data_IF_297704061961
#
_entry.id   IF_297704061961
#
_cell.length_a   1.000
_cell.length_b   1.000
_cell.length_c   1.000
_cell.angle_alpha   90.00
_cell.angle_beta   90.00
_cell.angle_gamma   90.00
#
_symmetry.space_group_name_H-M   'P 1'
#
loop_
_entity.id
_entity.type
_entity.pdbx_description
1 polymer ?
#
# COMPACT_ATOMS: atom_id res chain seq x y z
N UNK A 1 23.25 -11.83 -74.37
CA UNK A 1 22.72 -13.41 -73.83
C UNK A 1 23.36 -14.08 -73.49
N UNK A 2 23.27 -14.27 -71.98
CA UNK A 2 24.01 -14.65 -70.99
C UNK A 2 23.27 -16.08 -70.13
N UNK A 3 23.05 -17.34 -70.06
CA UNK A 3 21.74 -18.02 -69.40
C UNK A 3 21.46 -17.77 -67.47
N UNK A 4 20.36 -17.90 -67.83
CA UNK A 4 19.65 -18.07 -66.38
C UNK A 4 20.42 -18.57 -65.10
N UNK A 5 20.81 -18.37 -64.02
CA UNK A 5 21.06 -19.36 -62.99
C UNK A 5 19.68 -20.25 -61.81
N UNK A 6 20.15 -21.59 -62.37
CA UNK A 6 18.65 -22.34 -61.52
C UNK A 6 19.20 -21.87 -59.75
N UNK A 7 18.29 -21.74 -58.97
CA UNK A 7 18.52 -21.37 -57.57
C UNK A 7 18.59 -22.88 -56.93
N UNK A 8 19.71 -22.78 -55.90
CA UNK A 8 19.89 -24.06 -55.49
C UNK A 8 19.10 -24.25 -54.23
N UNK A 9 18.97 -25.76 -53.81
CA UNK A 9 17.74 -25.59 -52.87
C UNK A 9 17.70 -25.56 -51.58
N UNK A 10 16.34 -25.16 -51.12
CA UNK A 10 15.84 -24.51 -49.43
C UNK A 10 16.10 -25.25 -48.59
N UNK A 11 17.03 -25.00 -48.10
CA UNK A 11 17.19 -25.92 -46.57
C UNK A 11 15.96 -26.00 -45.95
N UNK A 12 15.84 -26.70 -44.79
CA UNK A 12 14.33 -27.10 -44.22
C UNK A 12 14.46 -25.73 -42.81
N UNK A 13 13.81 -24.69 -42.98
CA UNK A 13 13.18 -23.80 -41.67
C UNK A 13 13.36 -24.88 -40.84
N UNK A 14 14.19 -24.29 -39.98
CA UNK A 14 13.57 -25.16 -38.40
C UNK A 14 12.35 -24.62 -37.55
N UNK A 15 11.39 -25.42 -37.80
CA UNK A 15 10.80 -25.15 -36.96
C UNK A 15 10.75 -24.86 -35.69
N UNK A 16 11.03 -23.07 -35.78
CA UNK A 16 11.01 -22.75 -33.67
C UNK A 16 9.70 -22.93 -33.19
N UNK A 17 9.68 -23.89 -32.32
CA UNK A 17 8.00 -24.56 -31.78
C UNK A 17 7.86 -22.73 -30.76
N UNK A 18 6.88 -22.66 -31.17
CA UNK A 18 6.41 -21.22 -30.59
C UNK A 18 5.99 -21.41 -29.19
N UNK A 19 6.58 -21.20 -28.20
CA UNK A 19 6.55 -21.50 -26.69
C UNK A 19 4.34 -21.41 -26.58
N UNK A 20 4.54 -22.45 -25.71
CA UNK A 20 3.00 -21.93 -25.32
C UNK A 20 2.99 -21.96 -24.17
N UNK A 21 2.11 -20.34 -24.06
CA UNK A 21 2.29 -19.39 -23.13
C UNK A 21 0.92 -19.54 -22.79
N UNK A 22 0.18 -20.74 -22.86
CA UNK A 22 -1.74 -20.63 -22.23
C UNK A 22 -2.03 -21.87 -22.73
N UNK A 23 -2.60 -22.91 -21.37
CA UNK A 23 -2.84 -24.27 -21.26
C UNK A 23 -4.25 -23.96 -20.69
N UNK A 24 -5.19 -25.18 -20.84
CA UNK A 24 -6.36 -25.34 -20.44
C UNK A 24 -5.92 -26.57 -19.16
N UNK A 25 -7.17 -26.33 -18.15
CA UNK A 25 -6.63 -26.87 -16.94
C UNK A 25 -8.43 -27.56 -16.92
N UNK A 26 -8.63 -29.09 -17.31
CA UNK A 26 -10.00 -29.64 -17.21
C UNK A 26 -10.70 -29.84 -16.24
N UNK A 27 -10.48 -28.75 -15.28
CA UNK A 27 -11.43 -29.25 -13.85
C UNK A 27 -12.84 -29.06 -13.69
N UNK A 28 -13.28 -28.93 -14.71
CA UNK A 28 -14.94 -28.84 -14.70
C UNK A 28 -16.01 -27.19 -14.18
N UNK A 29 -17.23 -27.25 -14.70
CA UNK A 29 -17.62 -26.27 -14.31
C UNK A 29 -17.84 -25.74 -12.80
N UNK A 30 -18.09 -26.83 -12.27
CA UNK A 30 -18.57 -26.61 -10.85
C UNK A 30 -17.44 -26.84 -9.82
N UNK A 31 -16.23 -26.80 -10.29
CA UNK A 31 -15.17 -26.83 -9.44
C UNK A 31 -15.07 -25.37 -9.01
N UNK A 32 -14.74 -25.46 -7.91
CA UNK A 32 -14.27 -24.43 -6.65
C UNK A 32 -12.38 -24.28 -6.98
N UNK A 33 -11.40 -23.08 -7.54
CA UNK A 33 -10.37 -23.26 -7.63
C UNK A 33 -9.84 -21.65 -6.41
N UNK A 34 -8.39 -21.96 -6.28
CA UNK A 34 -7.52 -21.22 -5.72
C UNK A 34 -6.42 -21.61 -6.30
N UNK A 35 -6.02 -20.51 -6.64
CA UNK A 35 -4.32 -20.38 -7.14
C UNK A 35 -3.34 -19.46 -6.74
N UNK A 36 -2.31 -19.64 -5.91
CA UNK A 36 -1.19 -18.84 -5.47
C UNK A 36 0.18 -19.64 -5.66
N UNK A 37 1.10 -18.39 -5.64
CA UNK A 37 2.65 -18.83 -5.19
C UNK A 37 3.04 -19.43 -4.52
N UNK A 38 3.78 -20.90 -4.63
CA UNK A 38 4.55 -20.98 -3.20
C UNK A 38 6.01 -21.08 -3.41
N UNK A 39 6.80 -20.41 -3.23
CA UNK A 39 8.05 -19.92 -3.58
C UNK A 39 8.07 -20.12 -5.01
N UNK A 40 8.69 -20.64 -5.74
CA UNK A 40 8.80 -21.34 -7.00
C UNK A 40 8.20 -21.99 -8.39
N UNK A 41 6.76 -22.31 -7.12
CA UNK A 41 5.83 -23.59 -7.72
C UNK A 41 4.55 -22.28 -7.41
N UNK A 42 3.96 -22.56 -8.64
CA UNK A 42 2.50 -22.38 -8.89
C UNK A 42 1.40 -23.40 -8.58
N UNK A 43 0.74 -23.19 -7.32
CA UNK A 43 0.03 -24.11 -6.65
C UNK A 43 -1.51 -23.63 -7.09
N UNK A 44 -2.33 -25.07 -7.94
CA UNK A 44 -3.76 -24.76 -8.33
C UNK A 44 -4.27 -26.18 -7.45
N UNK A 45 -5.63 -25.69 -6.13
CA UNK A 45 -6.11 -26.28 -5.65
C UNK A 45 -7.86 -26.27 -6.21
N UNK A 46 -8.02 -27.55 -6.20
CA UNK A 46 -9.41 -27.83 -6.75
C UNK A 46 -10.21 -28.40 -5.51
N UNK A 47 -11.49 -27.93 -4.95
CA UNK A 47 -12.16 -28.55 -4.42
C UNK A 47 -12.88 -30.07 -4.81
N UNK A 48 -12.91 -30.44 -5.96
CA UNK A 48 -13.42 -31.71 -6.28
C UNK A 48 -12.06 -32.84 -7.00
N UNK A 49 -12.12 -33.83 -6.93
CA UNK A 49 -11.40 -34.97 -7.72
C UNK A 49 -11.23 -34.57 -8.82
N UNK A 50 -10.37 -34.64 -9.91
CA UNK A 50 -10.47 -34.41 -11.07
C UNK A 50 -9.07 -35.16 -11.66
N UNK A 51 -9.10 -36.14 -12.16
CA UNK A 51 -7.88 -37.00 -12.70
C UNK A 51 -7.46 -36.43 -14.10
N UNK A 52 -5.90 -36.01 -13.86
CA UNK A 52 -5.82 -35.22 -15.31
C UNK A 52 -4.16 -36.07 -15.52
N UNK A 53 -4.01 -35.94 -17.08
CA UNK A 53 -2.94 -36.67 -17.53
C UNK A 53 -1.90 -35.19 -18.06
N UNK A 54 -1.02 -35.45 -17.44
CA UNK A 54 0.12 -34.07 -17.73
C UNK A 54 1.33 -34.40 -18.88
N UNK A 55 1.29 -35.43 -19.15
CA UNK A 55 2.04 -36.04 -20.48
C UNK A 55 2.01 -35.69 -21.10
N UNK A 56 1.10 -34.68 -21.80
CA UNK A 56 0.46 -33.67 -23.09
C UNK A 56 1.16 -32.07 -22.65
N UNK A 57 1.54 -32.05 -21.03
CA UNK A 57 2.70 -30.97 -20.60
C UNK A 57 3.97 -31.09 -20.58
N UNK A 58 4.74 -32.36 -21.45
CA UNK A 58 5.60 -32.51 -21.61
C UNK A 58 6.20 -32.08 -22.54
N UNK A 59 7.28 -31.26 -22.67
CA UNK A 59 7.83 -30.49 -23.76
C UNK A 59 7.34 -29.26 -23.81
N UNK A 60 6.16 -28.83 -23.06
CA UNK A 60 5.32 -27.80 -23.85
C UNK A 60 5.68 -26.18 -23.00
N UNK A 61 7.50 -25.61 -23.25
CA UNK A 61 7.25 -24.46 -22.73
C UNK A 61 7.35 -24.31 -21.07
N UNK A 62 6.93 -23.23 -21.07
CA UNK A 62 6.86 -22.87 -19.07
C UNK A 62 6.30 -23.80 -18.59
N UNK A 63 4.90 -24.74 -19.04
CA UNK A 63 4.28 -25.13 -18.11
C UNK A 63 4.24 -26.72 -18.33
N UNK A 64 5.90 -26.92 -18.80
CA UNK A 64 6.20 -28.67 -18.69
C UNK A 64 6.39 -29.23 -18.03
N UNK A 65 7.22 -28.87 -16.80
CA UNK A 65 7.01 -28.93 -14.94
C UNK A 65 5.81 -29.24 -14.64
N UNK A 66 4.72 -29.65 -14.81
CA UNK A 66 3.36 -30.02 -14.05
C UNK A 66 3.50 -30.91 -13.10
N UNK A 67 2.90 -31.22 -12.07
CA UNK A 67 2.52 -31.92 -11.39
C UNK A 67 0.98 -32.22 -10.52
N UNK A 68 0.14 -33.41 -10.54
CA UNK A 68 -0.82 -33.37 -10.25
C UNK A 68 -1.39 -34.25 -8.72
N UNK A 69 -1.52 -33.88 -8.13
CA UNK A 69 -2.30 -35.30 -7.08
C UNK A 69 -3.23 -35.09 -6.37
N UNK A 70 -4.14 -35.53 -7.10
CA UNK A 70 -5.67 -36.09 -5.65
C UNK A 70 -5.77 -36.91 -4.89
N UNK A 71 -5.69 -36.07 -3.81
CA UNK A 71 -5.94 -36.46 -2.27
C UNK A 71 -7.92 -36.25 -1.61
N UNK A 72 -8.24 -37.01 -1.13
CA UNK A 72 -9.58 -37.21 -0.91
C UNK A 72 -10.70 -37.03 -1.99
N UNK A 73 -11.59 -35.93 -1.75
CA UNK A 73 -12.04 -34.86 -2.92
C UNK A 73 -11.35 -33.38 -3.41
N UNK A 74 -10.13 -33.74 -3.34
CA UNK A 74 -9.74 -32.24 -3.85
C UNK A 74 -8.46 -32.74 -4.78
N UNK A 75 -7.87 -32.04 -5.60
CA UNK A 75 -7.17 -32.25 -7.08
C UNK A 75 -5.70 -30.96 -6.82
N UNK A 76 -4.92 -30.99 -6.53
CA UNK A 76 -3.30 -30.32 -6.44
C UNK A 76 -2.94 -30.11 -7.83
N UNK A 77 -2.73 -29.42 -8.08
CA UNK A 77 -1.99 -29.02 -9.58
C UNK A 77 -1.17 -27.88 -9.05
N UNK A 78 0.46 -28.45 -9.70
CA UNK A 78 1.68 -27.40 -9.03
C UNK A 78 2.58 -27.50 -10.57
N UNK A 79 2.86 -26.13 -10.78
CA UNK A 79 3.46 -25.87 -11.71
C UNK A 79 5.02 -25.58 -11.16
N UNK A 80 6.37 -26.16 -11.76
CA UNK A 80 7.47 -25.48 -11.07
C UNK A 80 8.26 -24.48 -12.53
N UNK A 81 8.84 -23.27 -11.71
CA UNK A 81 9.27 -22.90 -12.84
C UNK A 81 10.18 -21.78 -11.73
N UNK A 82 11.51 -21.56 -13.09
CA UNK A 82 12.78 -20.93 -12.50
C UNK A 82 12.95 -19.89 -11.57
N UNK A 83 11.84 -18.76 -12.34
CA UNK A 83 12.06 -17.87 -11.79
C UNK A 83 10.05 -17.35 -11.60
N UNK A 84 9.89 -16.52 -10.89
CA UNK A 84 8.51 -15.75 -10.70
C UNK A 84 7.83 -15.06 -11.99
N UNK A 85 6.80 -15.75 -12.83
CA UNK A 85 6.22 -14.98 -13.97
C UNK A 85 4.85 -14.87 -14.38
N UNK A 86 4.54 -13.37 -14.61
CA UNK A 86 3.55 -12.87 -14.58
C UNK A 86 2.31 -13.89 -14.87
N UNK A 87 1.63 -14.58 -14.50
CA UNK A 87 0.53 -15.66 -14.27
C UNK A 87 -0.44 -14.53 -14.46
N UNK A 88 -2.00 -15.12 -14.62
CA UNK A 88 -3.15 -15.20 -15.04
C UNK A 88 -4.33 -15.94 -15.70
N UNK A 89 -5.77 -15.91 -15.09
CA UNK A 89 -6.72 -17.28 -15.26
C UNK A 89 -7.70 -16.89 -15.27
N UNK A 90 -8.25 -16.98 -16.27
CA UNK A 90 -9.50 -17.16 -16.70
C UNK A 90 -10.24 -18.42 -16.63
N UNK A 91 -11.73 -18.46 -16.43
CA UNK A 91 -13.15 -19.37 -16.51
C UNK A 91 -13.14 -19.38 -17.86
N UNK A 92 -13.56 -20.76 -18.53
CA UNK A 92 -13.90 -21.21 -19.46
C UNK A 92 -15.15 -22.64 -19.41
N UNK A 93 -15.83 -22.70 -20.43
CA UNK A 93 -16.61 -23.99 -20.26
C UNK A 93 -15.73 -24.98 -20.27
N UNK A 94 -15.92 -25.68 -19.24
CA UNK A 94 -15.54 -27.27 -19.23
C UNK A 94 -14.28 -26.83 -18.39
N UNK A 95 -13.84 -25.72 -17.31
CA UNK A 95 -12.53 -25.74 -16.51
C UNK A 95 -11.66 -24.15 -16.50
N UNK A 96 -10.60 -24.13 -16.84
CA UNK A 96 -10.03 -23.03 -16.41
C UNK A 96 -8.84 -22.75 -17.41
N UNK A 97 -8.28 -21.45 -17.93
CA UNK A 97 -7.34 -21.54 -18.50
C UNK A 97 -6.34 -20.89 -17.89
N UNK A 98 -5.30 -21.25 -17.66
CA UNK A 98 -3.82 -20.87 -17.19
C UNK A 98 -2.91 -20.04 -18.12
N UNK A 99 -2.52 -18.91 -18.17
CA UNK A 99 -1.80 -18.16 -19.45
C UNK A 99 -0.40 -16.97 -18.69
N UNK A 100 0.43 -17.16 -19.40
CA UNK A 100 1.38 -15.79 -18.75
C UNK A 100 1.12 -15.08 -19.39
N UNK A 101 0.81 -13.97 -19.17
CA UNK A 101 0.22 -12.35 -18.89
C UNK A 101 1.27 -11.39 -19.88
N UNK A 102 0.98 -10.82 -20.33
CA UNK A 102 1.79 -9.85 -20.59
C UNK A 102 2.29 -8.92 -19.97
N UNK A 103 3.50 -8.20 -19.67
CA UNK A 103 4.00 -7.17 -18.29
C UNK A 103 3.23 -5.95 -18.76
N UNK A 104 3.00 -5.08 -19.75
CA UNK A 104 1.80 -4.18 -19.63
C UNK A 104 0.27 -4.07 -19.96
N UNK A 105 0.05 -5.39 -19.03
CA UNK A 105 -1.61 -5.76 -18.59
C UNK A 105 -1.70 -5.84 -17.11
N UNK A 106 -2.86 -4.58 -17.48
CA UNK A 106 -3.13 -4.51 -15.66
C UNK A 106 -4.02 -5.66 -14.66
N UNK A 107 -3.36 -6.03 -13.79
CA UNK A 107 -3.79 -7.62 -13.33
C UNK A 107 -5.04 -6.96 -12.69
N UNK A 108 -6.05 -8.26 -13.32
CA UNK A 108 -7.25 -8.09 -12.00
C UNK A 108 -7.33 -8.73 -11.12
N UNK A 109 -7.68 -7.81 -9.30
CA UNK A 109 -7.90 -8.13 -7.90
C UNK A 109 -9.04 -7.83 -7.68
N UNK A 110 -9.23 -8.50 -6.87
CA UNK A 110 -10.43 -8.35 -6.04
C UNK A 110 -10.40 -7.52 -4.89
N UNK A 111 -10.76 -6.28 -4.29
CA UNK A 111 -11.48 -5.58 -3.86
C UNK A 111 -11.65 -6.32 -2.66
N UNK A 112 -11.73 -7.04 -1.59
CA UNK A 112 -11.84 -8.35 -0.81
C UNK A 112 -11.73 -7.39 0.33
N UNK A 113 -12.90 -6.55 1.14
CA UNK A 113 -13.24 -6.00 2.33
C UNK A 113 -13.91 -6.89 3.03
N UNK A 114 -13.24 -7.44 4.15
CA UNK A 114 -14.22 -8.36 5.20
C UNK A 114 -15.56 -7.79 5.55
N UNK A 115 -16.07 -8.41 6.09
CA UNK A 115 -17.45 -8.38 6.66
C UNK A 115 -17.62 -8.88 7.89
N UNK A 116 -17.55 -7.99 9.16
CA UNK A 116 -18.52 -8.27 10.32
C UNK A 116 -19.43 -9.26 10.92
N UNK A 117 -19.76 -10.61 10.80
CA UNK A 117 -21.45 -10.93 11.01
C UNK A 117 -20.85 -12.14 11.78
N UNK A 118 -22.16 -12.36 12.46
CA UNK A 118 -21.94 -13.08 13.62
C UNK A 118 -20.60 -13.68 14.52
N UNK A 119 -19.86 -12.30 15.30
CA UNK A 119 -18.99 -12.57 15.70
C UNK A 119 -17.47 -12.88 15.15
N UNK A 120 -18.16 -13.21 13.91
CA UNK A 120 -16.24 -13.66 13.11
C UNK A 120 -16.55 -12.52 12.10
N UNK A 121 -15.45 -12.54 10.81
CA UNK A 121 -15.34 -11.95 9.52
C UNK A 121 -15.78 -12.52 8.25
N UNK A 122 -16.62 -12.35 7.58
CA UNK A 122 -16.94 -13.03 6.63
C UNK A 122 -16.15 -11.82 5.41
N UNK A 123 -15.48 -13.13 4.50
CA UNK A 123 -14.85 -12.21 3.44
C UNK A 123 -15.70 -12.74 2.18
N UNK A 124 -15.85 -11.57 1.74
CA UNK A 124 -17.39 -11.93 0.11
C UNK A 124 -16.67 -12.84 -0.62
N UNK A 125 -17.14 -13.91 -1.39
CA UNK A 125 -16.65 -14.23 -2.66
C UNK A 125 -17.72 -14.64 -3.80
N UNK A 126 -17.75 -14.73 -4.72
CA UNK A 126 -18.85 -15.05 -5.69
C UNK A 126 -18.65 -16.94 -5.81
N UNK A 127 -19.74 -16.98 -5.60
CA UNK A 127 -19.84 -18.77 -5.79
C UNK A 127 -19.15 -19.55 -4.79
N UNK A 128 -18.73 -19.16 -3.52
CA UNK A 128 -17.93 -19.53 -2.94
C UNK A 128 -17.43 -21.29 -3.09
N UNK A 129 -16.65 -22.00 -3.04
CA UNK A 129 -16.12 -23.69 -3.00
C UNK A 129 -16.10 -24.29 -1.39
N UNK A 130 -15.55 -24.60 -1.60
CA UNK A 130 -14.73 -25.32 -0.12
C UNK A 130 -13.56 -24.60 0.25
N UNK A 131 -13.44 -24.51 1.79
CA UNK A 131 -12.16 -24.47 2.67
C UNK A 131 -11.28 -25.39 2.61
N UNK A 132 -10.12 -25.63 2.29
CA UNK A 132 -9.41 -26.93 1.93
C UNK A 132 -8.16 -26.40 2.71
N UNK A 133 -7.88 -27.05 3.83
CA UNK A 133 -6.14 -27.25 4.63
C UNK A 133 -5.47 -27.72 3.56
N UNK A 134 -4.02 -27.21 3.66
CA UNK A 134 -2.83 -28.07 3.08
C UNK A 134 -1.53 -27.00 3.61
N UNK A 135 -0.77 -27.92 3.99
CA UNK A 135 0.44 -27.44 4.14
C UNK A 135 1.59 -26.85 3.14
N UNK A 136 2.03 -25.66 2.83
CA UNK A 136 2.82 -25.42 1.90
C UNK A 136 4.01 -25.53 2.03
N UNK A 137 4.38 -26.23 0.54
CA UNK A 137 5.33 -27.01 0.07
C UNK A 137 6.79 -26.34 0.49
N UNK A 138 7.13 -25.29 0.22
CA UNK A 138 7.88 -24.46 0.21
C UNK A 138 8.49 -23.58 1.82
N UNK A 139 7.70 -23.11 2.61
CA UNK A 139 7.50 -22.99 4.14
C UNK A 139 7.13 -23.69 5.12
N UNK A 140 6.18 -25.04 4.63
CA UNK A 140 5.33 -25.81 5.65
C UNK A 140 4.16 -24.75 6.61
N UNK A 141 3.95 -23.85 6.03
CA UNK A 141 3.27 -22.90 6.96
C UNK A 141 1.22 -23.80 6.29
N UNK A 142 0.48 -23.48 7.83
CA UNK A 142 -0.61 -23.97 7.76
C UNK A 142 -1.54 -23.39 6.74
N UNK A 143 -1.96 -23.10 5.59
CA UNK A 143 -2.66 -22.93 4.50
C UNK A 143 -4.18 -23.46 4.68
N UNK A 144 -5.03 -22.48 4.36
CA UNK A 144 -6.83 -22.28 4.45
C UNK A 144 -6.75 -21.82 3.20
N UNK A 145 -7.10 -22.34 1.85
CA UNK A 145 -6.76 -22.05 0.79
C UNK A 145 -9.16 -22.25 0.60
N UNK A 146 -10.00 -20.69 0.58
CA UNK A 146 -11.00 -20.90 0.21
C UNK A 146 -10.97 -20.87 -1.24
N UNK A 147 -11.60 -22.13 -1.99
CA UNK A 147 -11.79 -21.72 -3.17
C UNK A 147 -13.07 -21.30 -4.14
N UNK A 148 -13.30 -20.69 -5.22
CA UNK A 148 -14.25 -19.88 -6.02
C UNK A 148 -14.27 -20.71 -6.87
N UNK A 149 -15.75 -21.05 -7.31
CA UNK A 149 -16.13 -21.19 -8.90
C UNK A 149 -16.54 -20.51 -10.03
N UNK A 150 -16.32 -19.21 -9.62
CA UNK A 150 -16.45 -17.61 -10.42
C UNK A 150 -15.02 -17.35 -10.61
N UNK A 151 -14.54 -16.29 -10.78
CA UNK A 151 -13.56 -15.33 -11.09
C UNK A 151 -13.40 -14.63 -9.41
N UNK A 152 -12.71 -14.78 -8.83
CA UNK A 152 -12.39 -14.48 -7.22
C UNK A 152 -10.88 -14.24 -7.30
N UNK A 153 -10.59 -13.37 -7.92
CA UNK A 153 -9.02 -12.86 -7.61
C UNK A 153 -8.78 -12.30 -6.51
N UNK A 154 -7.75 -13.04 -5.80
CA UNK A 154 -7.35 -12.50 -4.56
C UNK A 154 -6.98 -11.25 -4.24
N UNK A 155 -5.88 -10.74 -2.75
CA UNK A 155 -5.43 -9.65 -3.13
C UNK A 155 -3.82 -9.39 -3.71
N UNK A 156 -3.40 -8.19 -3.86
CA UNK A 156 -2.13 -8.12 -4.90
C UNK A 156 -0.91 -8.80 -3.75
N UNK A 157 -1.12 -8.34 -2.20
CA UNK A 157 -0.25 -7.83 -1.47
C UNK A 157 -0.37 -9.45 -0.22
N UNK A 158 0.50 -9.52 0.16
CA UNK A 158 0.40 -10.62 1.70
C UNK A 158 -0.20 -9.56 2.49
N UNK A 159 -1.54 -10.10 3.32
CA UNK A 159 -2.48 -9.32 4.39
C UNK A 159 -1.67 -9.26 5.83
N UNK A 160 -1.14 -8.80 6.74
CA UNK A 160 -0.93 -9.76 7.93
C UNK A 160 -2.35 -9.00 8.86
N UNK A 161 -2.62 -10.02 9.82
CA UNK A 161 -3.69 -9.48 10.61
C UNK A 161 -3.24 -10.48 11.59
N UNK A 162 -4.31 -10.58 12.93
CA UNK A 162 -3.72 -10.69 14.48
C UNK A 162 -3.93 -12.60 14.43
N UNK A 163 -3.30 -13.04 14.44
CA UNK A 163 -2.76 -14.81 13.99
C UNK A 163 -2.96 -15.04 12.59
N UNK A 164 -3.31 -14.18 11.86
CA UNK A 164 -3.09 -15.26 10.69
C UNK A 164 -3.01 -14.19 9.43
N UNK A 165 -2.64 -14.48 8.16
CA UNK A 165 -1.82 -13.77 6.49
C UNK A 165 -2.97 -13.94 5.40
N UNK A 166 -3.49 -13.21 4.85
CA UNK A 166 -3.95 -13.32 3.37
C UNK A 166 -2.45 -13.08 2.55
N UNK A 167 -2.45 -14.32 1.98
CA UNK A 167 -1.34 -14.56 0.72
C UNK A 167 -1.79 -13.98 -0.56
N UNK A 168 -1.16 -13.37 -1.74
CA UNK A 168 -1.22 -13.16 -2.79
C UNK A 168 -2.05 -14.48 -3.43
N UNK A 169 -3.00 -14.15 -4.36
CA UNK A 169 -3.35 -15.28 -4.84
C UNK A 169 -3.98 -14.52 -6.43
N UNK A 170 -3.92 -15.38 -7.41
CA UNK A 170 -4.45 -15.51 -8.89
C UNK A 170 -5.99 -15.75 -8.96
N UNK A 171 -6.60 -16.19 -7.71
CA UNK A 171 -7.85 -16.89 -7.84
C UNK A 171 -7.96 -18.11 -6.40
N UNK A 172 -9.43 -17.20 -5.93
CA UNK A 172 -9.83 -18.02 -4.24
C UNK A 172 -8.80 -16.42 -3.37
N UNK A 173 -9.03 -17.26 -2.20
CA UNK A 173 -8.24 -16.49 -0.82
C UNK A 173 -7.57 -17.68 -0.34
N UNK A 174 -6.49 -17.39 0.33
CA UNK A 174 -5.20 -17.96 1.09
C UNK A 174 -4.84 -17.56 2.08
N UNK A 175 -5.29 -18.31 3.74
CA UNK A 175 -5.02 -17.82 4.56
C UNK A 175 -3.96 -18.76 5.07
N UNK A 176 -2.46 -17.81 5.84
CA UNK A 176 -1.79 -18.52 6.27
C UNK A 176 -1.65 -18.85 7.36
N UNK A 177 -2.30 -19.57 8.70
CA UNK A 177 -2.52 -19.68 10.05
C UNK A 177 -1.09 -19.34 10.31
N UNK A 178 -1.66 -18.53 11.64
CA UNK A 178 -0.04 -18.46 12.80
C UNK A 178 -0.49 -19.08 14.22
N UNK A 179 -1.42 -18.73 14.18
CA UNK A 179 -2.54 -19.46 15.68
C UNK A 179 -3.67 -20.75 15.44
N UNK A 180 -3.22 -21.34 16.39
CA UNK A 180 -4.51 -23.09 16.50
C UNK A 180 -5.92 -22.53 16.46
N UNK A 181 -6.31 -21.17 17.51
CA UNK A 181 -7.15 -20.92 17.71
C UNK A 181 -7.93 -19.88 16.58
N UNK A 182 -7.82 -20.02 15.46
CA UNK A 182 -8.11 -19.60 13.89
C UNK A 182 -8.59 -20.68 13.08
N UNK A 183 -9.73 -20.66 12.50
CA UNK A 183 -10.71 -21.11 11.69
C UNK A 183 -11.07 -20.52 10.83
N UNK A 184 -11.01 -20.99 9.68
CA UNK A 184 -11.54 -20.65 8.49
C UNK A 184 -12.09 -21.76 8.01
N UNK A 185 -13.85 -21.33 7.69
CA UNK A 185 -15.05 -22.50 7.03
C UNK A 185 -15.52 -21.80 5.87
N UNK A 186 -16.24 -23.13 5.29
CA UNK A 186 -17.04 -21.93 4.26
C UNK A 186 -18.34 -21.49 4.74
N UNK A 187 -18.25 -19.90 4.59
CA UNK A 187 -19.60 -19.33 5.52
C UNK A 187 -20.95 -19.28 4.06
N UNK A 188 -21.71 -18.45 4.54
CA UNK A 188 -22.98 -17.93 3.43
C UNK A 188 -22.48 -16.58 3.09
N UNK A 189 -21.91 -16.76 1.57
CA UNK A 189 -21.46 -15.55 0.73
C UNK A 189 -20.02 -15.43 0.80
N UNK A 190 -18.92 -16.70 1.35
CA UNK A 190 -17.60 -16.25 1.75
C UNK A 190 -17.23 -17.23 2.44
N UNK A 191 -15.78 -16.60 2.16
CA UNK A 191 -14.53 -17.68 3.64
C UNK A 191 -15.40 -16.74 4.82
N UNK A 192 -15.68 -17.81 5.82
CA UNK A 192 -15.75 -17.13 7.17
C UNK A 192 -14.64 -17.66 8.14
N UNK A 193 -14.20 -16.82 8.89
CA UNK A 193 -12.77 -16.60 10.05
C UNK A 193 -13.77 -16.25 11.42
N UNK A 194 -13.62 -17.15 12.21
CA UNK A 194 -13.90 -17.66 12.95
C UNK A 194 -12.43 -17.94 14.69
N UNK A 195 -12.63 -17.40 15.92
CA UNK A 195 -11.71 -17.64 16.54
C UNK A 195 -12.42 -18.52 17.79
N UNK A 196 -11.70 -19.71 17.88
CA UNK A 196 -12.11 -20.64 18.76
C UNK A 196 -11.67 -20.18 20.25
N UNK A 197 -12.84 -20.45 21.15
CA UNK A 197 -12.15 -20.44 23.17
C UNK A 197 -12.92 -19.41 23.74
N UNK A 198 -13.42 -19.78 24.47
CA UNK A 198 -13.86 -19.17 25.88
C UNK A 198 -12.96 -17.41 26.31
N UNK A 199 -11.95 -17.84 25.74
CA UNK A 199 -11.21 -16.48 26.58
C UNK A 199 -9.79 -15.78 25.16
N UNK A 200 -11.12 -15.80 24.12
CA UNK A 200 -10.58 -15.80 22.67
C UNK A 200 -10.21 -13.98 22.69
N UNK A 201 -9.12 -13.86 22.27
CA UNK A 201 -9.09 -12.15 22.04
C UNK A 201 -10.21 -11.87 20.82
N UNK A 202 -10.68 -10.72 21.45
CA UNK A 202 -11.63 -10.38 19.91
C UNK A 202 -10.93 -9.96 18.88
N UNK A 203 -11.87 -10.65 17.79
CA UNK A 203 -11.09 -10.13 16.58
C UNK A 203 -11.82 -8.69 15.96
N UNK A 204 -12.46 -8.03 16.87
CA UNK A 204 -13.15 -6.77 17.44
C UNK A 204 -12.56 -5.89 17.85
N UNK A 205 -11.25 -6.12 18.98
CA UNK A 205 -10.84 -5.15 19.82
C UNK A 205 -9.87 -4.00 19.13
N UNK A 206 -10.28 -3.19 17.79
CA UNK A 206 -9.84 -1.82 17.48
C UNK A 206 -11.33 -1.39 16.42
N UNK A 207 -11.63 -0.61 17.66
CA UNK A 207 -12.86 0.11 17.17
C UNK A 207 -13.96 0.28 15.98
N UNK A 208 -15.19 0.63 16.93
CA UNK A 208 -16.49 0.36 15.74
C UNK A 208 -16.44 1.06 14.21
N UNK A 209 -16.32 0.20 13.22
CA UNK A 209 -16.66 1.39 11.88
C UNK A 209 -15.34 1.34 11.18
N UNK A 210 -14.76 0.50 11.07
CA UNK A 210 -13.61 0.04 9.53
C UNK A 210 -12.87 -1.16 9.72
N UNK A 211 -13.51 -1.74 8.94
CA UNK A 211 -12.76 -3.17 8.30
C UNK A 211 -11.86 -2.75 7.46
N UNK A 212 -10.61 -2.79 8.07
CA UNK A 212 -9.29 -2.06 7.94
C UNK A 212 -9.12 -2.41 6.23
N UNK A 213 -9.23 -1.95 5.07
CA UNK A 213 -8.92 -1.90 3.82
C UNK A 213 -7.36 -1.86 3.64
N UNK A 214 -6.87 -2.50 3.91
CA UNK A 214 -5.46 -3.22 3.82
C UNK A 214 -4.73 -3.54 2.63
N UNK A 215 -4.82 -2.64 1.64
CA UNK A 215 -4.46 -2.96 0.29
C UNK A 215 -2.50 -2.31 0.67
N UNK A 216 -1.92 -2.04 1.60
CA UNK A 216 -0.36 -1.60 2.00
C UNK A 216 -0.44 -2.08 3.20
N UNK A 217 0.08 -2.89 3.47
CA UNK A 217 0.37 -3.52 5.63
C UNK A 217 1.26 -2.33 5.77
N UNK A 218 0.80 -1.61 6.91
CA UNK A 218 0.82 0.06 7.40
C UNK A 218 2.08 -0.32 8.21
N UNK A 219 1.94 -1.75 8.93
CA UNK A 219 2.88 -2.35 9.66
C UNK A 219 4.04 -2.45 9.42
N UNK A 220 3.81 -3.50 8.14
CA UNK A 220 5.20 -3.67 7.14
C UNK A 220 5.62 -2.10 6.68
N UNK A 221 5.21 -0.93 6.60
CA UNK A 221 6.17 0.26 6.25
C UNK A 221 6.79 0.65 7.04
N UNK A 222 6.59 -0.14 8.42
CA UNK A 222 7.49 -0.10 9.53
C UNK A 222 6.27 1.47 10.46
N UNK A 223 5.41 1.57 9.84
CA UNK A 223 4.11 2.91 10.51
C UNK A 223 4.01 2.44 11.65
N UNK A 224 4.09 1.85 12.42
CA UNK A 224 4.00 1.61 14.36
C UNK A 224 4.22 2.79 14.67
N UNK A 225 3.50 3.08 16.01
CA UNK A 225 3.30 3.96 16.67
C UNK A 225 4.06 3.51 17.84
N UNK A 226 5.79 3.71 18.09
CA UNK A 226 6.87 3.55 18.53
C UNK A 226 6.97 5.37 19.24
N UNK A 227 7.63 5.19 20.28
CA UNK A 227 8.25 6.00 20.75
C UNK A 227 9.59 6.19 19.73
N UNK A 228 9.93 7.84 19.81
CA UNK A 228 11.47 8.28 19.15
C UNK A 228 12.33 7.60 19.55
N UNK A 229 12.76 7.40 20.66
CA UNK A 229 13.85 6.59 21.07
C UNK A 229 13.98 5.60 20.58
N UNK A 230 12.77 4.79 20.73
CA UNK A 230 12.85 3.21 20.05
C UNK A 230 12.99 3.31 18.58
N UNK A 231 12.47 3.74 17.91
CA UNK A 231 12.58 4.02 16.58
C UNK A 231 13.98 4.12 16.26
N UNK A 232 14.80 5.32 17.07
CA UNK A 232 16.34 5.53 16.80
C UNK A 232 16.88 4.30 17.01
N UNK A 233 16.77 3.35 17.39
CA UNK A 233 17.62 2.27 18.45
C UNK A 233 16.93 1.03 17.10
N UNK A 234 15.67 0.93 16.68
CA UNK A 234 15.40 0.13 15.73
C UNK A 234 16.23 0.38 14.68
N UNK A 235 15.79 1.44 14.12
CA UNK A 235 16.69 1.90 12.72
C UNK A 235 18.71 1.53 12.50
N UNK A 236 19.18 1.44 14.18
CA UNK A 236 20.40 1.54 14.21
C UNK A 236 21.10 0.19 14.31
N UNK A 237 19.99 -0.80 15.32
CA UNK A 237 20.08 -2.07 14.98
C UNK A 237 19.14 -2.75 13.43
N UNK A 238 18.56 -2.48 12.98
CA UNK A 238 18.39 -2.76 11.47
C UNK A 238 19.38 -2.27 10.44
N UNK A 239 20.06 -1.35 10.56
CA UNK A 239 21.44 -0.73 9.86
C UNK A 239 22.40 -1.77 9.95
N UNK A 240 22.56 -1.54 11.40
CA UNK A 240 23.96 -2.90 11.74
C UNK A 240 23.70 -4.19 11.22
N UNK A 241 22.80 -4.83 11.21
CA UNK A 241 22.89 -5.77 10.97
C UNK A 241 22.55 -6.47 9.24
N UNK A 242 22.04 -5.04 8.34
CA UNK A 242 22.28 -5.28 7.08
C UNK A 242 23.60 -5.15 6.76
N UNK A 243 24.22 -4.50 7.62
CA UNK A 243 26.05 -4.36 7.15
C UNK A 243 26.48 -5.54 7.10
N UNK A 244 26.02 -6.67 8.29
CA UNK A 244 26.31 -7.41 8.60
C UNK A 244 26.09 -9.19 7.69
N UNK A 245 25.18 -9.06 6.86
CA UNK A 245 24.34 -9.58 6.28
C UNK A 245 25.39 -10.21 5.14
N UNK A 246 25.60 -11.30 4.04
CA UNK A 246 26.25 -11.69 3.07
C UNK A 246 25.51 -10.92 1.75
N UNK A 247 26.00 -10.89 0.63
CA UNK A 247 25.17 -10.48 -0.26
C UNK A 247 23.86 -10.70 -1.09
N UNK A 248 23.64 -12.03 -0.97
CA UNK A 248 22.53 -12.73 -1.10
C UNK A 248 21.44 -12.18 -0.72
N UNK A 249 21.91 -12.26 1.02
CA UNK A 249 20.97 -11.78 2.04
C UNK A 249 20.24 -9.88 2.29
N UNK A 250 21.26 -9.53 1.57
CA UNK A 250 21.43 -8.31 2.18
C UNK A 250 20.64 -7.38 1.65
N UNK A 251 19.88 -7.93 0.66
CA UNK A 251 18.28 -6.96 -0.09
C UNK A 251 17.53 -6.73 0.86
N UNK A 252 16.90 -7.69 1.83
CA UNK A 252 15.93 -7.54 2.78
C UNK A 252 16.45 -6.66 4.16
N UNK A 253 17.64 -6.80 4.48
CA UNK A 253 17.72 -6.41 5.52
C UNK A 253 18.24 -4.95 5.59
N UNK A 254 18.61 -4.72 4.57
CA UNK A 254 18.53 -3.50 3.89
C UNK A 254 17.30 -2.29 3.51
N UNK A 255 16.10 -3.38 3.12
CA UNK A 255 14.81 -3.06 2.98
C UNK A 255 14.05 -2.26 4.11
N UNK A 256 14.27 -3.42 5.40
CA UNK A 256 13.96 -3.09 6.53
C UNK A 256 14.59 -2.12 7.47
N UNK A 257 15.89 -1.85 7.12
CA UNK A 257 16.57 -0.48 7.62
C UNK A 257 16.08 0.73 6.71
N UNK A 258 15.29 0.84 5.72
CA UNK A 258 14.97 1.60 4.49
C UNK A 258 13.31 2.08 5.11
N UNK A 259 12.57 1.10 5.64
CA UNK A 259 11.52 1.08 6.34
C UNK A 259 11.62 2.04 8.03
N UNK A 260 12.43 1.65 8.66
CA UNK A 260 12.98 2.14 10.11
C UNK A 260 13.09 3.88 9.88
N UNK A 261 14.39 3.76 8.50
CA UNK A 261 14.18 5.56 8.53
C UNK A 261 12.76 6.39 7.99
N UNK A 262 12.44 5.28 7.50
CA UNK A 262 11.44 6.10 6.92
C UNK A 262 10.36 6.69 8.20
N UNK A 263 9.80 5.38 9.18
CA UNK A 263 9.40 5.49 10.46
C UNK A 263 9.57 6.51 11.63
N UNK A 264 11.16 6.87 11.12
CA UNK A 264 11.40 8.14 11.73
C UNK A 264 12.00 9.71 11.45
N UNK A 265 10.56 9.53 9.81
CA UNK A 265 10.60 10.73 9.15
C UNK A 265 11.81 10.80 8.32
N UNK A 266 13.02 10.40 8.54
CA UNK A 266 14.15 10.43 7.08
C UNK A 266 14.14 9.69 6.44
N UNK A 267 13.18 10.26 5.18
CA UNK A 267 12.66 10.32 3.76
C UNK A 267 13.78 10.26 2.73
N UNK A 268 14.83 10.74 2.57
CA UNK A 268 15.97 10.68 2.27
C UNK A 268 17.05 9.57 2.39
N UNK A 269 17.31 9.58 3.80
CA UNK A 269 17.95 7.95 4.16
C UNK A 269 17.27 6.62 3.94
N UNK A 270 15.91 6.87 3.84
CA UNK A 270 15.09 5.99 3.39
C UNK A 270 15.16 5.62 1.84
N UNK A 271 15.47 6.42 1.23
CA UNK A 271 15.15 6.26 0.00
C UNK A 271 16.87 5.95 -0.93
N UNK A 272 17.57 6.58 -0.38
CA UNK A 272 19.31 6.10 -0.72
C UNK A 272 19.53 4.98 0.21
N UNK A 273 18.81 4.38 1.40
CA UNK A 273 18.86 2.31 1.77
C UNK A 273 18.34 1.81 0.18
N UNK A 274 16.82 2.19 0.28
CA UNK A 274 15.88 1.51 -0.41
C UNK A 274 16.26 1.24 -2.49
N UNK A 275 17.17 2.68 -2.42
CA UNK A 275 17.70 2.43 -4.02
C UNK A 275 19.16 1.59 -4.19
N UNK A 276 19.86 1.51 -2.88
CA UNK A 276 20.56 0.48 -2.76
C UNK A 276 20.31 -1.16 -2.98
N UNK A 277 18.95 -1.21 -1.99
CA UNK A 277 18.39 -2.21 -2.25
C UNK A 277 17.84 -2.92 -3.17
N UNK A 278 17.11 -1.79 -4.07
CA UNK A 278 16.96 -2.41 -5.48
C UNK A 278 17.53 -2.54 -6.37
N UNK A 279 19.10 -1.59 -6.24
CA UNK A 279 19.83 -2.15 -7.57
C UNK A 279 20.66 -3.51 -6.82
N UNK A 280 20.82 -4.06 -5.91
CA UNK A 280 21.17 -5.61 -5.51
C UNK A 280 20.16 -6.23 -5.68
N UNK A 281 18.95 -6.32 -5.59
CA UNK A 281 18.18 -6.92 -5.85
C UNK A 281 16.50 -6.24 -6.90
N UNK A 282 16.89 -6.27 -8.10
CA UNK A 282 15.89 -5.22 -8.79
C UNK A 282 14.07 -5.73 -8.73
N UNK A 283 13.97 -7.34 -8.67
CA UNK A 283 12.80 -8.16 -7.66
C UNK A 283 12.03 -6.97 -6.76
N UNK A 284 12.83 -6.51 -6.16
CA UNK A 284 12.14 -5.81 -4.90
C UNK A 284 11.53 -4.43 -5.30
N UNK A 285 11.80 -3.82 -6.89
CA UNK A 285 11.32 -2.53 -7.37
C UNK A 285 9.59 -3.47 -7.77
N UNK A 286 9.64 -4.93 -8.06
CA UNK A 286 8.19 -5.23 -8.26
C UNK A 286 7.09 -5.01 -7.59
N UNK A 287 7.35 -5.17 -5.96
CA UNK A 287 6.76 -5.30 -4.62
C UNK A 287 5.95 -3.80 -4.24
N UNK A 288 5.09 -4.01 -4.67
CA UNK A 288 3.87 -2.75 -4.18
C UNK A 288 4.28 -1.88 -3.25
N UNK A 289 4.52 -3.18 -2.18
CA UNK A 289 4.53 -2.44 -0.76
C UNK A 289 6.11 -1.58 -1.21
N UNK A 290 6.68 -1.64 -1.71
CA UNK A 290 8.62 -1.22 -1.91
C UNK A 290 8.19 0.14 -2.91
N UNK A 291 7.24 -0.24 -3.68
CA UNK A 291 7.04 0.88 -4.94
C UNK A 291 6.42 2.08 -4.18
N UNK A 292 5.23 1.51 -3.18
CA UNK A 292 4.82 2.70 -2.18
C UNK A 292 5.95 3.39 -1.30
N UNK A 293 6.81 2.49 -0.82
CA UNK A 293 7.43 2.85 -0.09
C UNK A 293 8.64 4.37 -0.91
N UNK A 294 8.79 3.72 -1.76
CA UNK A 294 9.60 4.47 -2.43
C UNK A 294 9.18 5.61 -3.28
N UNK A 295 7.81 5.81 -3.48
CA UNK A 295 7.38 6.70 -3.63
C UNK A 295 6.92 7.56 -2.79
N UNK A 296 6.84 6.89 -1.39
CA UNK A 296 6.05 8.14 -0.12
C UNK A 296 7.81 8.70 -0.14
N UNK A 297 9.11 8.40 -0.01
CA UNK A 297 9.60 8.82 0.00
C UNK A 297 10.31 9.19 -0.43
N UNK A 298 10.46 9.47 -1.87
CA UNK A 298 10.86 10.18 -2.78
C UNK A 298 9.37 11.69 -2.88
N UNK A 299 8.26 11.35 -2.10
CA UNK A 299 7.32 13.01 -2.00
C UNK A 299 7.78 13.57 -0.64
N UNK A 300 8.23 12.95 0.20
CA UNK A 300 8.79 13.26 1.39
C UNK A 300 9.77 14.11 1.62
N UNK A 301 11.20 13.69 0.59
CA UNK A 301 12.38 14.01 0.02
C UNK A 301 11.78 15.22 -1.09
N UNK A 302 10.93 15.66 -1.64
CA UNK A 302 10.78 16.53 -2.41
C UNK A 302 10.52 16.80 -3.68
N UNK A 303 10.79 15.18 -3.54
CA UNK A 303 10.99 14.89 -5.20
C UNK A 303 9.23 14.15 -5.75
N UNK A 304 9.06 14.99 -6.41
CA UNK A 304 6.92 14.65 -6.52
C UNK A 304 7.31 13.86 -7.90
N UNK A 305 8.31 13.92 -8.54
CA UNK A 305 8.14 13.07 -9.83
C UNK A 305 8.44 11.76 -9.97
N UNK A 306 9.57 10.95 -8.61
CA UNK A 306 9.90 10.05 -8.21
C UNK A 306 8.06 9.71 -7.43
N UNK A 307 7.27 10.24 -7.32
CA UNK A 307 6.51 9.85 -6.26
C UNK A 307 4.99 9.62 -6.98
N UNK A 308 4.97 9.09 -8.47
CA UNK A 308 3.86 8.85 -9.54
C UNK A 308 2.88 7.75 -8.70
N UNK A 309 3.74 6.80 -8.30
CA UNK A 309 3.14 5.65 -7.86
C UNK A 309 1.90 5.91 -6.64
N UNK A 310 2.16 6.86 -6.15
CA UNK A 310 1.23 7.30 -5.08
C UNK A 310 -0.09 8.04 -6.07
N UNK A 311 -0.23 8.32 -7.08
CA UNK A 311 -1.77 8.52 -7.90
C UNK A 311 -2.42 6.80 -7.83
N UNK A 312 -1.73 5.64 -7.16
CA UNK A 312 -2.80 4.79 -7.87
C UNK A 312 -4.05 4.63 -6.94
N UNK A 313 -5.01 4.35 -7.00
CA UNK A 313 -5.95 3.97 -6.28
C UNK A 313 -6.11 2.73 -5.37
N UNK A 314 -5.28 1.96 -5.90
CA UNK A 314 -5.66 0.70 -5.29
C UNK A 314 -4.65 0.53 -4.35
N UNK A 315 -4.02 1.46 -3.47
CA UNK A 315 -3.35 1.78 -2.05
C UNK A 315 -4.79 1.50 -1.00
N UNK A 316 -5.82 1.72 -1.18
CA UNK A 316 -7.14 1.53 -0.34
C UNK A 316 -6.82 2.60 0.52
N UNK A 317 -7.74 2.57 1.52
CA UNK A 317 -8.01 3.69 2.36
C UNK A 317 -7.07 4.60 3.49
N UNK A 318 -5.70 4.01 3.15
CA UNK A 318 -5.00 4.35 4.29
C UNK A 318 -3.35 5.12 2.87
N UNK A 319 -3.78 4.44 1.47
CA UNK A 319 -2.93 5.40 0.62
C UNK A 319 -3.55 6.57 0.09
N UNK A 320 -5.23 6.76 0.51
CA UNK A 320 -5.81 8.11 0.24
C UNK A 320 -5.49 9.21 0.69
N UNK A 321 -4.76 9.17 1.94
CA UNK A 321 -3.96 10.56 2.10
C UNK A 321 -2.90 10.79 1.46
N UNK A 322 -1.86 9.88 0.99
CA UNK A 322 -0.59 9.83 0.13
C UNK A 322 -1.16 10.09 -1.12
N UNK A 323 -2.11 9.35 -1.68
CA UNK A 323 -2.30 9.93 -3.06
C UNK A 323 -2.93 11.54 -2.76
N UNK A 324 -3.58 11.78 -2.02
CA UNK A 324 -3.47 13.68 -1.76
C UNK A 324 -3.09 14.52 -1.52
N UNK A 325 -1.77 14.16 -0.76
CA UNK A 325 -0.35 14.27 -0.76
C UNK A 325 0.07 14.46 -2.14
N UNK A 326 0.49 13.58 -2.89
CA UNK A 326 1.20 13.85 -4.23
C UNK A 326 0.27 14.52 -4.93
N UNK A 327 -0.87 14.29 -5.35
CA UNK A 327 -1.41 15.32 -6.07
C UNK A 327 -1.51 16.71 -5.28
N UNK A 328 -1.23 17.14 -4.44
CA UNK A 328 -1.35 18.34 -4.08
C UNK A 328 0.29 19.16 -4.67
N UNK A 329 1.25 18.40 -3.89
CA UNK A 329 2.32 18.42 -4.48
C UNK A 329 2.60 18.47 -6.43
N UNK A 330 1.94 17.51 -7.07
CA UNK A 330 2.40 17.32 -8.24
C UNK A 330 1.43 18.45 -9.22
N UNK A 331 1.02 19.21 -8.51
CA UNK A 331 -0.23 20.59 -8.83
C UNK A 331 -1.36 19.96 -9.61
N UNK A 332 -2.22 18.65 -8.90
CA UNK A 332 -2.76 18.20 -9.55
C UNK A 332 -4.62 19.39 -9.02
N UNK A 333 -5.97 18.51 -8.99
CA UNK A 333 -6.89 19.70 -8.63
C UNK A 333 -6.99 19.37 -7.02
N UNK A 334 -6.86 20.85 -6.48
CA UNK A 334 -6.55 21.34 -5.15
C UNK A 334 -7.69 20.50 -4.16
N UNK A 335 -8.98 20.90 -4.66
CA UNK A 335 -10.46 20.11 -3.88
C UNK A 335 -10.49 18.93 -3.86
N UNK A 336 -9.93 18.15 -5.13
CA UNK A 336 -10.50 17.12 -5.17
C UNK A 336 -9.25 16.24 -4.20
N UNK A 337 -7.06 17.45 -4.17
CA UNK A 337 -6.74 16.43 -3.28
C UNK A 337 -7.02 16.72 -1.81
N UNK A 338 -6.88 17.56 -1.13
CA UNK A 338 -7.95 18.34 0.04
C UNK A 338 -9.03 16.99 0.33
N UNK A 339 -9.81 16.62 -0.16
CA UNK A 339 -11.23 16.21 0.00
C UNK A 339 -10.21 14.06 0.15
N UNK A 340 -9.05 14.40 -0.81
CA UNK A 340 -8.79 12.87 -0.82
C UNK A 340 -7.62 13.03 1.02
N UNK A 341 -7.41 14.09 0.87
CA UNK A 341 -6.30 14.26 2.11
C UNK A 341 -7.32 14.04 3.55
N UNK A 342 -8.68 15.01 3.25
CA UNK A 342 -9.73 14.91 4.72
C UNK A 342 -10.23 12.90 4.80
N UNK A 343 -10.32 12.54 3.71
CA UNK A 343 -10.74 11.01 3.84
C UNK A 343 -9.98 10.33 4.99
N UNK A 344 -8.65 10.42 4.21
CA UNK A 344 -7.74 9.75 4.86
C UNK A 344 -7.02 10.27 6.54
N UNK A 345 -7.53 11.37 6.91
CA UNK A 345 -6.61 12.50 8.36
C UNK A 345 -6.83 11.43 9.46
N UNK A 346 -7.56 10.76 9.67
CA UNK A 346 -7.85 10.24 10.54
C UNK A 346 -6.53 8.87 11.49
N UNK A 347 -6.22 8.48 9.87
CA UNK A 347 -5.02 7.53 9.58
C UNK A 347 -3.76 7.82 10.31
N UNK A 348 -3.46 9.71 10.25
CA UNK A 348 -2.53 9.69 11.04
C UNK A 348 -2.03 9.50 12.47
N UNK A 349 -3.61 9.68 12.90
CA UNK A 349 -3.22 9.04 14.78
C UNK A 349 -2.30 7.70 14.75
N UNK A 350 -2.37 6.83 14.05
CA UNK A 350 -1.82 5.50 14.05
C UNK A 350 -0.02 5.83 13.72
N UNK A 351 0.34 7.04 13.07
CA UNK A 351 1.42 7.31 12.30
C UNK A 351 2.77 7.14 13.70
N UNK A 352 3.87 7.07 12.84
CA UNK A 352 5.10 7.43 13.80
C UNK A 352 5.26 8.67 14.54
N UNK A 353 5.59 9.14 15.67
CA UNK A 353 5.58 10.84 15.83
C UNK A 353 5.84 11.85 14.90
N UNK A 354 7.46 11.54 14.67
CA UNK A 354 8.01 11.68 13.36
C UNK A 354 7.54 12.39 12.63
N UNK A 355 7.18 11.17 11.68
CA UNK A 355 6.26 11.41 10.44
C UNK A 355 4.98 12.21 10.35
N UNK A 356 4.14 11.94 11.67
CA UNK A 356 3.18 12.65 11.86
C UNK A 356 3.22 13.87 12.10
N UNK A 357 4.51 14.96 12.58
CA UNK A 357 4.88 15.86 12.59
C UNK A 357 5.37 16.34 11.67
N UNK A 358 5.97 15.62 10.35
CA UNK A 358 6.36 16.18 9.77
C UNK A 358 4.93 16.58 8.45
N UNK A 359 4.19 15.68 8.43
CA UNK A 359 2.76 15.95 7.21
C UNK A 359 1.99 16.57 7.69
N UNK A 360 1.26 16.15 9.34
CA UNK A 360 -0.12 16.72 9.29
C UNK A 360 -0.02 18.03 9.72
N UNK A 361 1.24 18.84 9.46
CA UNK A 361 0.30 20.36 9.64
C UNK A 361 0.36 20.86 8.37
N UNK A 362 0.82 20.39 7.06
CA UNK A 362 0.63 20.53 5.46
C UNK A 362 -0.56 20.27 5.35
N UNK A 363 -1.11 18.98 5.81
CA UNK A 363 -1.92 18.14 5.19
C UNK A 363 -3.48 19.11 6.15
N UNK A 364 -3.02 19.61 7.19
CA UNK A 364 -4.14 20.47 7.88
C UNK A 364 -4.94 21.80 7.34
N UNK A 365 -3.32 22.44 6.96
CA UNK A 365 -3.48 23.38 6.00
C UNK A 365 -3.78 23.54 4.69
N UNK A 366 -3.65 22.36 4.44
CA UNK A 366 -4.43 22.14 2.79
C UNK A 366 -5.98 22.04 2.93
N UNK A 367 -6.20 20.98 3.34
CA UNK A 367 -7.86 20.91 3.90
C UNK A 367 -8.20 22.35 4.27
N UNK A 368 -7.69 22.69 4.96
CA UNK A 368 -8.77 24.11 5.49
C UNK A 368 -8.78 24.76 4.58
N UNK A 369 -7.65 25.27 3.67
CA UNK A 369 -7.50 26.26 2.46
C UNK A 369 -8.50 25.79 1.20
N UNK A 370 -8.32 24.38 0.99
CA UNK A 370 -9.00 24.06 -0.32
C UNK A 370 -10.19 22.97 -0.23
N UNK A 371 -10.53 22.37 1.06
CA UNK A 371 -11.30 21.42 1.55
C UNK A 371 -12.72 22.06 1.85
N UNK A 372 -13.97 21.03 1.65
CA UNK A 372 -15.01 21.92 1.73
C UNK A 372 -15.95 21.98 2.86
N UNK A 373 -16.78 22.39 3.51
CA UNK A 373 -16.90 22.29 5.18
C UNK A 373 -16.89 20.77 5.69
N UNK A 374 -17.71 20.12 5.21
CA UNK A 374 -17.77 18.33 5.74
C UNK A 374 -15.96 17.91 5.73
N UNK A 375 -14.95 18.14 4.72
CA UNK A 375 -13.83 17.78 4.54
C UNK A 375 -13.21 18.59 6.06
N UNK A 376 -13.76 19.97 6.33
CA UNK A 376 -12.62 20.61 7.19
C UNK A 376 -13.21 20.31 8.65
N UNK A 377 -14.36 19.40 8.75
CA UNK A 377 -14.80 18.76 9.87
C UNK A 377 -13.94 18.05 10.55
N UNK A 378 -12.97 17.34 9.92
CA UNK A 378 -11.98 16.42 10.59
C UNK A 378 -10.79 17.27 11.13
N UNK A 379 -10.72 18.73 11.31
CA UNK A 379 -9.69 18.82 11.62
C UNK A 379 -10.44 19.59 13.16
N UNK A 380 -11.09 18.96 13.29
CA UNK A 380 -12.13 19.65 14.56
C UNK A 380 -10.99 19.17 15.89
N UNK A 381 -10.65 17.64 16.09
CA UNK A 381 -10.10 17.35 17.31
C UNK A 381 -8.35 17.69 17.63
N UNK A 382 -8.03 18.97 16.70
CA UNK A 382 -6.84 19.21 16.64
C UNK A 382 -6.26 19.97 18.16
N UNK A 383 -4.99 19.95 18.50
CA UNK A 383 -4.34 20.73 19.41
C UNK A 383 -4.65 22.50 19.51
N UNK A 384 -5.02 23.10 20.24
CA UNK A 384 -4.86 24.97 20.05
C UNK A 384 -3.12 25.23 20.11
N UNK A 385 -2.32 24.46 19.29
CA UNK A 385 -0.98 24.60 18.97
C UNK A 385 -0.61 26.09 17.69
N UNK A 386 -0.16 26.71 17.67
CA UNK A 386 0.10 27.76 16.44
C UNK A 386 0.58 26.95 15.25
N UNK A 387 0.93 25.96 15.13
CA UNK A 387 1.21 24.91 13.87
C UNK A 387 0.16 24.49 13.24
N UNK A 388 -1.04 24.63 13.90
CA UNK A 388 -2.71 24.41 13.10
C UNK A 388 -3.60 25.12 12.96
N UNK A 389 -2.65 26.82 13.48
CA UNK A 389 -4.03 27.66 13.52
C UNK A 389 -4.54 28.03 12.11
N UNK A 390 -3.57 28.23 11.25
CA UNK A 390 -3.89 28.09 9.56
C UNK A 390 -5.06 27.63 9.39
N UNK A 391 -4.99 25.80 9.90
CA UNK A 391 -5.59 25.10 9.55
C UNK A 391 -6.98 25.32 9.79
N UNK A 392 -7.35 26.15 11.02
CA UNK A 392 -8.90 26.23 11.77
C UNK A 392 -9.37 26.99 11.70
N UNK A 393 -8.80 28.64 11.06
CA UNK A 393 -9.44 29.61 10.59
C UNK A 393 -10.45 29.53 9.59
N UNK A 394 -11.73 29.19 10.44
CA UNK A 394 -12.85 29.60 9.29
C UNK A 394 -13.17 30.06 8.34
N UNK A 395 -12.96 30.45 7.15
CA UNK A 395 -13.10 32.03 6.16
C UNK A 395 -14.58 31.96 6.13
N UNK A 396 -15.93 31.84 7.10
CA UNK A 396 -16.26 32.40 7.48
C UNK A 396 -16.45 33.90 7.91
N UNK A 397 -15.88 34.58 7.41
CA UNK A 397 -15.97 36.53 7.36
C UNK A 397 -16.48 36.90 5.89
N UNK A 398 -17.93 36.65 5.71
CA UNK A 398 -18.21 37.66 5.03
C UNK A 398 -18.13 39.04 5.16
N UNK A 399 -17.33 40.21 4.11
CA UNK A 399 -16.67 41.54 4.19
C UNK A 399 -18.35 41.93 4.56
N UNK A 400 -19.01 42.06 5.51
CA UNK A 400 -20.11 43.74 6.10
C UNK A 400 -19.08 44.23 5.52
N UNK A 401 -19.86 45.31 4.77
CA UNK A 401 -19.19 46.46 4.95
C UNK A 401 -19.04 47.43 6.47
N UNK A 402 -17.54 47.11 6.98
CA UNK A 402 -18.02 48.06 8.19
C UNK A 402 -17.99 50.02 7.73
N UNK A 403 -19.55 50.09 7.73
CA UNK A 403 -19.06 51.94 8.42
C UNK A 403 -20.07 52.22 9.44
N UNK A 404 -19.45 52.50 10.27
CA UNK A 404 -20.47 52.92 11.76
C UNK A 404 -19.21 52.60 12.71
N UNK A 405 -18.86 54.11 13.22
CA UNK A 405 -18.26 54.67 14.23
C UNK A 405 -17.79 53.82 15.96
N UNK A 406 -16.49 54.14 15.92
CA UNK A 406 -16.11 54.18 17.43
C UNK A 406 -16.59 54.46 18.12
N UNK A 407 -17.06 53.62 18.92
CA UNK A 407 -17.28 54.00 20.73
C UNK A 407 -17.35 52.86 21.81
N UNK A 408 -16.98 52.99 22.98
CA UNK A 408 -16.60 52.10 23.89
C UNK A 408 -15.77 50.74 23.77
N UNK A 409 -14.49 50.70 24.31
CA UNK A 409 -13.58 49.44 24.61
C UNK A 409 -14.03 48.83 26.13
N UNK A 410 -14.62 47.31 26.46
CA UNK A 410 -14.61 46.76 27.11
C UNK A 410 -13.53 45.78 26.98
N UNK A 411 -13.11 45.50 28.43
CA UNK A 411 -12.26 44.24 28.39
C UNK A 411 -12.94 42.87 27.96
N UNK A 412 -12.40 41.68 27.22
CA UNK A 412 -12.78 40.54 26.87
C UNK A 412 -12.04 40.07 25.88
N UNK A 413 -10.48 39.07 25.48
CA UNK A 413 -10.65 38.48 25.39
C UNK A 413 -9.37 38.75 23.86
N UNK A 414 -8.06 38.28 23.90
CA UNK A 414 -6.87 38.78 23.32
C UNK A 414 -7.15 38.26 21.97
N UNK A 415 -7.44 39.36 21.11
CA UNK A 415 -7.20 39.05 19.58
C UNK A 415 -5.61 40.48 19.29
N UNK A 416 -5.12 39.99 18.56
CA UNK A 416 -3.37 40.20 18.35
C UNK A 416 -3.86 41.55 16.85
N UNK A 417 -3.81 42.87 17.66
CA UNK A 417 -3.93 43.45 16.88
C UNK A 417 -2.31 44.14 16.35
N UNK A 418 -2.37 43.63 15.17
CA UNK A 418 -1.63 44.00 14.16
C UNK A 418 -1.75 45.60 13.75
N UNK A 419 -1.05 46.74 14.58
CA UNK A 419 -0.76 47.74 14.06
C UNK A 419 0.11 48.10 12.93
N UNK A 420 -0.66 49.42 11.86
CA UNK A 420 0.31 49.63 10.72
C UNK A 420 -0.15 50.25 9.68
N UNK A 421 -0.60 51.52 9.63
CA UNK A 421 0.09 52.01 8.33
C UNK A 421 -0.75 52.18 7.06
N UNK A 422 -1.42 53.41 6.69
CA UNK A 422 -1.41 53.60 4.82
C UNK A 422 -1.47 52.66 3.80
N UNK A 423 -2.65 52.36 3.08
CA UNK A 423 -2.54 51.54 2.26
C UNK A 423 -2.53 52.10 0.98
N UNK A 424 -1.65 52.82 0.45
CA UNK A 424 -0.99 53.61 -0.61
C UNK A 424 0.87 53.49 -0.90
N UNK A 425 1.12 52.51 -1.70
CA UNK A 425 2.40 52.56 -2.42
C UNK A 425 3.16 51.36 -2.28
N UNK A 426 2.39 49.82 -2.46
CA UNK A 426 3.26 48.96 -3.21
C UNK A 426 1.95 47.85 -4.52
N UNK A 427 1.93 48.63 -5.01
CA UNK A 427 1.50 47.96 -6.53
C UNK A 427 3.04 47.72 -7.66
N UNK A 428 3.62 47.08 -7.22
CA UNK A 428 4.47 47.36 -8.98
C UNK A 428 4.06 45.80 -8.78
N UNK A 429 3.63 45.05 -10.42
CA UNK A 429 3.45 43.73 -10.63
C UNK A 429 4.42 42.98 -11.02
N UNK A 430 4.73 42.00 -10.01
CA UNK A 430 5.80 40.73 -9.65
C UNK A 430 5.23 39.51 -11.21
N UNK A 431 5.89 39.16 -12.17
CA UNK A 431 5.32 37.67 -12.99
C UNK A 431 6.16 36.69 -12.01
N UNK A 432 5.63 35.92 -11.52
CA UNK A 432 6.17 34.40 -11.19
C UNK A 432 6.00 34.31 -9.35
N UNK A 433 5.15 33.34 -9.38
CA UNK A 433 5.00 32.99 -7.67
C UNK A 433 6.28 31.64 -7.41
N UNK A 434 7.41 32.15 -7.09
CA UNK A 434 8.10 31.48 -6.25
C UNK A 434 9.14 32.41 -5.18
N UNK A 435 8.76 34.12 -5.46
CA UNK A 435 9.82 34.65 -4.74
C UNK A 435 9.57 35.60 -3.63
N UNK A 436 9.05 34.57 -2.05
CA UNK A 436 8.84 35.10 -1.05
C UNK A 436 9.45 34.18 -0.11
N UNK A 437 11.07 34.67 0.31
CA UNK A 437 11.51 33.51 1.43
C UNK A 437 11.47 34.80 2.66
N UNK A 438 10.69 34.40 3.52
CA UNK A 438 10.73 34.94 4.55
C UNK A 438 11.84 34.78 5.40
N UNK A 439 13.12 35.74 5.60
CA UNK A 439 13.67 35.58 6.49
C UNK A 439 13.52 35.97 7.87
N UNK A 440 14.06 35.27 9.18
CA UNK A 440 13.88 34.90 10.45
C UNK A 440 14.30 36.05 11.14
N UNK A 441 13.46 36.94 11.44
CA UNK A 441 14.28 38.46 12.49
C UNK A 441 14.23 37.55 13.97
N UNK A 442 15.82 37.47 14.12
CA UNK A 442 15.75 37.08 16.09
C UNK A 442 15.07 38.44 16.96
N UNK A 443 15.09 37.99 18.11
CA UNK A 443 14.73 38.93 19.02
C UNK A 443 15.77 40.10 19.22
N UNK A 444 15.57 40.98 19.72
CA UNK A 444 16.65 41.50 20.47
C UNK A 444 16.98 41.25 21.12
N UNK A 445 18.56 41.10 21.99
CA UNK A 445 18.70 41.14 23.09
C UNK A 445 18.83 42.18 23.98
N UNK A 446 18.19 42.20 25.41
CA UNK A 446 18.26 43.19 26.03
C UNK A 446 19.50 43.13 27.00
N UNK A 447 20.16 44.32 26.74
CA UNK A 447 21.45 44.95 27.39
C UNK A 447 20.56 45.38 28.71
N UNK A 448 21.32 44.33 30.12
CA UNK A 448 21.40 45.03 31.43
C UNK A 448 22.29 45.83 31.78
N UNK A 449 22.05 47.33 31.86
CA UNK A 449 23.38 48.34 32.28
C UNK A 449 23.33 48.26 33.51
N UNK A 450 24.66 47.75 34.48
CA UNK A 450 25.05 47.56 35.42
C UNK A 450 25.74 49.13 35.97
N UNK A 451 25.02 49.87 36.61
CA UNK A 451 25.64 51.00 37.13
C UNK A 451 26.43 50.84 38.46
N UNK A 452 27.75 50.35 38.39
CA UNK A 452 29.01 50.24 39.48
C UNK A 452 29.56 51.82 39.89
N UNK A 453 29.10 52.07 40.83
CA UNK A 453 29.71 53.68 41.55
C UNK A 453 30.56 53.03 42.51
N UNK A 454 32.32 53.51 42.09
CA UNK A 454 32.83 53.79 43.11
C UNK A 454 33.37 55.39 43.25
N UNK A 455 32.99 55.82 44.98
CA UNK A 455 33.74 56.46 45.41
C UNK A 455 32.80 56.79 46.61
#
# INVERSE_FOLDING_TARGET
MAPAKTPAPLQPEENGSAAVNKIFLPLGDGAGIGAFWSGNDFIIVSDRATQMDTSALQGTGVFSAATVQTIGNTTIVAFHFNQLIPLEMHKQPGGWILAVRAENEARRHAVITPQVKDGGLLYPMPQSGRVIELSDPASGARLLVATSVEECPGPLLRRHKLGYEIWPSIQGLVFALEADQIEVRKGNGGAFLDVLGKDSIPVDSGAEGAVADDRVDWSWLGLRSLNPVMLKEDYRRRWTQAAMQPPEDRGEARLAAARAAFAMGDAREAQAILGTAIEDNPELALQPNVTFLQAASNLLAGNAEGASALANPEAGSDGVLWRGLYMARSGGNPSKAAALMAQGFSNLQSYPEPLKKQIQPEVATFIARYGSDEDRSVLEPLPADGRFDLGRVDKRSDPEPCGGDIEETHEGQGGLVVAGRDTAHLLEPVEHPLDAVAVPVTPPVCFLWSAAAFA
#
